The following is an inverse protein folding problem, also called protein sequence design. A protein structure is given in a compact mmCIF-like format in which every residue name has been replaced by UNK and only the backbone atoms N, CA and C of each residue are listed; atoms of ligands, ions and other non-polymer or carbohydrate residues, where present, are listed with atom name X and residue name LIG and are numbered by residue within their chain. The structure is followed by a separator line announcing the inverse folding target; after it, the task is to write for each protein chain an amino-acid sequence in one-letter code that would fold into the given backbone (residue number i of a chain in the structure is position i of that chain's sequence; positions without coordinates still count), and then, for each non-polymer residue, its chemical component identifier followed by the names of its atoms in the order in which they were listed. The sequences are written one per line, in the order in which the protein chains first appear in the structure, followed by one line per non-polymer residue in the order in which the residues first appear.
data_IF_182004553213
#
_entry.id   IF_182004553213
#
_cell.length_a   1.000
_cell.length_b   1.000
_cell.length_c   1.000
_cell.angle_alpha   90.00
_cell.angle_beta   90.00
_cell.angle_gamma   90.00
#
_symmetry.space_group_name_H-M   'P 1'
#
loop_
_entity.id
_entity.type
_entity.pdbx_description
1 polymer ?
#
# COMPACT_ATOMS: atom_id res chain seq x y z
N UNK A 1 -55.53 0.34 -2.27
CA UNK A 1 -55.34 1.66 -1.92
C UNK A 1 -53.90 1.00 -0.99
N UNK A 2 -52.69 1.21 -1.27
CA UNK A 2 -51.70 1.66 -2.15
C UNK A 2 -50.54 0.93 -2.81
N UNK A 3 -50.53 1.19 -4.16
CA UNK A 3 -48.81 0.40 -4.40
C UNK A 3 -48.21 1.06 -4.65
N UNK A 4 -47.21 0.51 -4.12
CA UNK A 4 -46.00 1.23 -4.56
C UNK A 4 -44.71 0.00 -4.83
N UNK A 5 -44.63 0.57 -6.18
CA UNK A 5 -43.79 0.07 -7.75
C UNK A 5 -42.42 0.41 -7.10
N UNK A 6 -41.82 -0.49 -6.39
CA UNK A 6 -40.41 -0.80 -6.37
C UNK A 6 -40.02 -0.80 -8.55
N UNK A 7 -39.78 0.41 -8.73
CA UNK A 7 -39.56 0.72 -10.19
C UNK A 7 -38.08 -0.12 -10.23
N UNK A 8 -37.89 -1.27 -11.24
CA UNK A 8 -36.86 -1.52 -11.22
C UNK A 8 -35.94 -1.25 -12.20
N UNK A 9 -34.86 -0.30 -12.33
CA UNK A 9 -34.23 0.79 -12.57
C UNK A 9 -32.51 -0.28 -12.62
N UNK A 10 -31.76 -0.62 -14.01
CA UNK A 10 -30.83 -0.80 -14.12
C UNK A 10 -29.81 -1.72 -13.37
N UNK A 11 -29.80 -3.16 -12.94
CA UNK A 11 -28.51 -3.60 -12.71
C UNK A 11 -27.64 -3.38 -14.10
N UNK A 12 -27.40 -2.20 -13.94
CA UNK A 12 -26.14 -1.95 -14.64
C UNK A 12 -25.40 -3.45 -14.71
N UNK A 13 -24.25 -4.20 -14.97
CA UNK A 13 -23.63 -5.36 -14.62
C UNK A 13 -22.63 -5.06 -13.42
N UNK A 14 -22.65 -5.34 -12.58
CA UNK A 14 -21.93 -4.92 -11.15
C UNK A 14 -21.19 -5.98 -11.77
N UNK A 15 -19.76 -5.08 -12.34
CA UNK A 15 -18.47 -5.83 -12.89
C UNK A 15 -17.80 -5.93 -11.90
N UNK A 16 -17.82 -7.23 -11.23
CA UNK A 16 -17.29 -7.92 -10.13
C UNK A 16 -15.44 -7.57 -10.08
N UNK A 17 -15.78 -6.43 -9.39
CA UNK A 17 -14.56 -5.74 -8.92
C UNK A 17 -13.28 -6.86 -8.63
N UNK A 18 -12.14 -7.28 -9.03
CA UNK A 18 -11.40 -8.20 -8.28
C UNK A 18 -10.93 -8.01 -6.74
N UNK A 19 -11.44 -9.32 -6.36
CA UNK A 19 -11.06 -8.94 -4.52
C UNK A 19 -9.94 -9.94 -4.64
N UNK A 20 -8.96 -9.51 -3.34
CA UNK A 20 -8.07 -10.55 -2.43
C UNK A 20 -7.99 -10.02 -1.71
N UNK A 21 -8.01 -11.02 -0.42
CA UNK A 21 -7.17 -11.28 0.79
C UNK A 21 -5.85 -11.13 1.13
N UNK A 22 -5.77 -10.39 2.19
CA UNK A 22 -4.13 -10.20 2.74
C UNK A 22 -4.50 -9.69 3.92
N UNK A 23 -3.56 -10.99 5.10
CA UNK A 23 -3.68 -10.45 6.42
C UNK A 23 -5.31 -10.66 7.00
N UNK A 24 -5.94 -11.53 6.61
CA UNK A 24 -7.52 -11.27 7.11
C UNK A 24 -8.12 -10.48 6.46
N UNK A 25 -7.61 -8.94 5.83
CA UNK A 25 -8.49 -8.00 5.31
C UNK A 25 -8.50 -8.29 3.63
N UNK A 26 -9.92 -7.84 3.23
CA UNK A 26 -9.84 -7.88 1.59
C UNK A 26 -10.30 -6.99 1.39
N UNK A 27 -9.11 -6.74 -0.12
CA UNK A 27 -8.88 -5.24 -0.41
C UNK A 27 -9.76 -5.77 -2.02
N UNK A 28 -10.72 -4.46 -2.36
CA UNK A 28 -11.29 -3.78 -3.43
C UNK A 28 -11.20 -3.43 -4.38
N UNK A 29 -10.64 -2.99 -5.89
CA UNK A 29 -10.80 -1.56 -6.26
C UNK A 29 -12.03 -1.61 -7.04
N UNK A 30 -12.87 -0.52 -6.49
CA UNK A 30 -14.06 0.18 -6.88
C UNK A 30 -14.18 0.85 -7.76
N UNK A 31 -14.54 0.78 -9.51
CA UNK A 31 -14.47 2.16 -10.88
C UNK A 31 -15.82 3.39 -9.21
N UNK A 32 -15.07 4.19 -9.52
CA UNK A 32 -15.98 5.82 -9.23
C UNK A 32 -16.27 6.47 -10.10
N UNK A 33 -15.72 6.08 -11.21
CA UNK A 33 -15.83 7.11 -12.73
C UNK A 33 -15.15 6.36 -13.98
N UNK A 34 -15.86 6.50 -14.97
CA UNK A 34 -15.48 6.17 -16.40
C UNK A 34 -16.05 7.48 -17.26
N UNK A 35 -15.14 7.97 -18.67
CA UNK A 35 -16.00 8.81 -19.27
C UNK A 35 -15.06 9.23 -20.67
N UNK A 36 -15.18 9.81 -21.44
CA UNK A 36 -14.37 9.97 -22.46
C UNK A 36 -13.35 10.99 -22.41
N UNK A 37 -12.42 11.37 -22.94
CA UNK A 37 -11.25 12.36 -22.49
C UNK A 37 -11.66 13.51 -23.71
N UNK A 38 -11.91 14.91 -23.91
CA UNK A 38 -12.60 15.77 -24.13
C UNK A 38 -11.50 16.36 -25.50
N UNK A 39 -10.26 16.66 -24.26
CA UNK A 39 -9.17 17.41 -24.71
C UNK A 39 -8.30 17.12 -23.29
N UNK A 40 -7.05 16.74 -23.85
CA UNK A 40 -5.35 17.03 -23.51
C UNK A 40 -4.85 18.40 -22.79
N UNK A 41 -4.86 18.46 -21.81
CA UNK A 41 -3.64 19.98 -21.63
C UNK A 41 -2.65 19.42 -20.70
N UNK A 42 -1.89 20.41 -20.46
CA UNK A 42 -0.07 20.10 -19.61
C UNK A 42 -0.80 19.08 -18.60
N UNK A 43 -0.60 18.03 -17.71
CA UNK A 43 -0.92 17.23 -17.16
C UNK A 43 -2.18 17.17 -16.30
N UNK A 44 -3.07 17.55 -17.39
CA UNK A 44 -4.63 17.33 -17.00
C UNK A 44 -5.69 17.14 -18.36
N UNK A 45 -6.25 16.68 -18.19
CA UNK A 45 -7.52 16.10 -19.41
C UNK A 45 -8.80 16.56 -18.73
N UNK A 46 -9.48 17.03 -19.85
CA UNK A 46 -11.13 17.32 -19.59
C UNK A 46 -11.79 15.93 -20.03
N UNK A 47 -12.67 15.77 -19.52
CA UNK A 47 -13.35 14.21 -19.04
C UNK A 47 -14.93 14.29 -18.99
N UNK A 48 -15.21 13.84 -20.07
CA UNK A 48 -16.89 13.81 -20.31
C UNK A 48 -17.14 12.60 -20.00
N UNK A 49 -18.23 12.28 -18.86
CA UNK A 49 -18.81 11.12 -18.12
C UNK A 49 -19.98 10.94 -19.19
N UNK A 50 -20.64 9.65 -18.79
CA UNK A 50 -21.88 9.00 -19.81
C UNK A 50 -23.00 9.44 -19.14
N UNK A 51 -23.12 10.71 -18.37
CA UNK A 51 -24.14 11.57 -18.29
C UNK A 51 -24.14 13.00 -18.73
N UNK A 52 -22.78 13.07 -19.45
CA UNK A 52 -22.32 14.07 -20.16
C UNK A 52 -21.62 15.72 -19.59
N UNK A 53 -21.52 15.78 -18.62
CA UNK A 53 -20.72 16.28 -17.36
C UNK A 53 -19.73 16.32 -17.75
N UNK A 54 -18.76 16.97 -18.19
CA UNK A 54 -17.61 17.70 -17.68
C UNK A 54 -16.80 18.10 -16.63
N UNK A 55 -15.62 17.42 -16.58
CA UNK A 55 -14.82 17.29 -15.11
C UNK A 55 -13.29 17.51 -15.97
N UNK A 56 -12.72 18.70 -14.62
CA UNK A 56 -10.99 18.28 -15.00
C UNK A 56 -10.36 16.89 -13.75
N UNK A 57 -9.39 16.58 -14.57
CA UNK A 57 -8.39 15.87 -14.00
C UNK A 57 -7.10 15.65 -14.27
N UNK A 58 -6.68 15.21 -12.99
CA UNK A 58 -4.98 14.99 -13.47
C UNK A 58 -4.66 13.99 -14.67
N UNK A 59 -4.15 14.30 -15.47
CA UNK A 59 -3.61 12.68 -16.35
C UNK A 59 -2.38 11.38 -15.27
N UNK A 60 -2.17 12.34 -14.32
CA UNK A 60 -1.11 11.59 -13.42
C UNK A 60 0.25 11.05 -14.26
N UNK A 61 0.46 11.85 -15.18
CA UNK A 61 1.72 11.15 -16.40
C UNK A 61 1.52 9.96 -16.48
N UNK A 62 -0.15 9.58 -17.32
CA UNK A 62 -0.38 8.97 -18.72
C UNK A 62 -0.68 9.56 -19.70
N UNK A 63 -0.49 9.02 -20.71
CA UNK A 63 -1.02 9.71 -22.03
C UNK A 63 -1.91 9.35 -22.77
N UNK A 64 -2.95 10.57 -22.37
CA UNK A 64 -4.49 10.36 -23.20
C UNK A 64 -4.18 11.37 -24.34
N UNK A 65 -5.05 10.62 -25.29
CA UNK A 65 -6.11 11.71 -26.67
C UNK A 65 -7.08 12.02 -26.29
N UNK A 66 -7.47 12.62 -27.41
CA UNK A 66 -9.07 12.88 -27.59
C UNK A 66 -9.61 11.54 -28.04
N UNK A 67 -10.69 11.24 -26.95
CA UNK A 67 -11.79 10.05 -27.48
C UNK A 67 -11.21 8.88 -27.01
N UNK A 68 -10.19 9.20 -26.11
CA UNK A 68 -9.78 7.96 -24.99
C UNK A 68 -10.70 7.83 -23.84
N UNK A 69 -10.97 6.51 -23.32
CA UNK A 69 -12.03 6.41 -22.96
C UNK A 69 -11.01 5.94 -21.10
N UNK A 70 -11.28 6.89 -19.64
CA UNK A 70 -10.76 6.93 -18.67
C UNK A 70 -11.26 5.81 -17.86
N UNK A 71 -11.03 4.96 -17.16
CA UNK A 71 -11.18 4.83 -15.74
C UNK A 71 -10.54 4.80 -14.49
N UNK A 72 -11.44 5.15 -13.44
CA UNK A 72 -10.47 5.75 -12.27
C UNK A 72 -11.32 4.86 -11.11
N UNK A 73 -10.47 4.65 -9.92
CA UNK A 73 -10.58 3.27 -9.07
C UNK A 73 -10.16 3.97 -8.00
N UNK A 74 -11.07 3.29 -6.67
CA UNK A 74 -10.77 3.47 -5.01
C UNK A 74 -10.16 2.13 -4.62
N UNK A 75 -9.26 1.76 -3.88
CA UNK A 75 -8.74 0.79 -3.55
C UNK A 75 -9.77 0.72 -1.76
N UNK A 76 -10.88 0.18 -1.68
CA UNK A 76 -11.21 -0.40 -0.34
C UNK A 76 -10.77 -1.20 0.68
N UNK A 77 -10.80 -1.00 1.55
CA UNK A 77 -10.41 -2.16 2.53
C UNK A 77 -11.68 -2.85 3.64
N UNK A 78 -11.52 -4.25 3.42
CA UNK A 78 -12.71 -4.36 4.39
C UNK A 78 -12.24 -5.47 5.36
N UNK A 79 -12.46 -5.21 7.01
CA UNK A 79 -12.45 -6.30 7.57
C UNK A 79 -13.73 -7.07 8.27
N UNK A 80 -13.51 -8.29 7.69
CA UNK A 80 -14.78 -8.78 7.69
C UNK A 80 -15.94 -8.23 6.91
N UNK A 81 -16.92 -7.82 7.32
CA UNK A 81 -18.32 -7.33 6.51
C UNK A 81 -18.25 -5.48 6.24
N UNK A 82 -17.32 -5.21 7.58
CA UNK A 82 -17.71 -3.69 7.41
C UNK A 82 -16.46 -3.10 7.03
N UNK A 83 -16.51 -1.83 6.24
CA UNK A 83 -15.70 -1.09 5.85
C UNK A 83 -15.00 -0.44 6.13
N UNK A 84 -13.40 -0.66 6.17
CA UNK A 84 -12.37 0.00 7.29
C UNK A 84 -11.50 0.67 6.73
N UNK A 85 -11.14 1.33 5.37
CA UNK A 85 -10.31 2.32 4.90
C UNK A 85 -10.73 2.46 3.44
N UNK A 86 -10.90 3.82 2.85
CA UNK A 86 -10.53 3.98 1.17
C UNK A 86 -9.41 4.68 0.63
N UNK A 87 -8.72 4.31 -0.05
CA UNK A 87 -7.84 5.28 -1.09
C UNK A 87 -8.72 5.44 -1.70
N UNK A 88 -8.88 6.69 -1.92
CA UNK A 88 -9.46 7.91 -2.89
C UNK A 88 -8.28 7.68 -4.25
N UNK A 89 -9.12 7.91 -5.74
CA UNK A 89 -8.02 7.75 -6.63
C UNK A 89 -6.90 6.48 -6.62
N UNK A 90 -7.12 5.63 -6.28
CA UNK A 90 -6.16 4.93 -5.77
C UNK A 90 -5.54 3.87 -7.32
N UNK A 91 -6.41 3.99 -8.55
CA UNK A 91 -5.96 3.18 -9.86
C UNK A 91 -6.52 4.75 -10.66
N UNK A 92 -6.01 4.80 -11.72
CA UNK A 92 -6.30 5.52 -12.75
C UNK A 92 -5.78 4.53 -14.34
N UNK A 93 -6.68 4.54 -15.41
CA UNK A 93 -6.46 3.34 -16.27
C UNK A 93 -6.92 4.13 -17.78
N UNK A 94 -6.26 4.33 -18.93
CA UNK A 94 -6.32 4.33 -19.85
C UNK A 94 -6.65 3.21 -20.67
N UNK A 95 -8.31 3.03 -21.01
CA UNK A 95 -8.64 1.93 -21.38
C UNK A 95 -8.04 1.35 -23.16
N UNK A 96 -8.00 2.65 -23.75
CA UNK A 96 -7.35 2.42 -25.45
C UNK A 96 -6.06 2.17 -25.52
N UNK A 97 -5.43 2.69 -24.55
CA UNK A 97 -3.24 2.10 -24.49
C UNK A 97 -3.14 0.67 -23.40
N UNK A 98 -3.81 0.62 -22.08
CA UNK A 98 -3.73 0.22 -21.45
C UNK A 98 -2.48 0.43 -20.05
N UNK A 99 -2.58 1.71 -20.30
CA UNK A 99 -1.59 2.07 -19.54
C UNK A 99 -2.03 2.43 -18.59
N UNK A 100 -1.87 2.17 -17.43
CA UNK A 100 -2.27 2.76 -16.21
C UNK A 100 -1.23 3.69 -14.65
N UNK A 101 -1.83 3.89 -13.82
CA UNK A 101 -1.20 4.42 -12.53
C UNK A 101 -1.72 4.16 -11.05
N UNK A 102 -0.56 4.03 -10.88
CA UNK A 102 -1.46 3.47 -9.37
C UNK A 102 -1.08 4.55 -8.02
N UNK A 103 -2.06 5.43 -7.60
CA UNK A 103 -1.55 6.36 -6.48
C UNK A 103 -2.09 5.61 -5.14
N UNK A 104 -1.97 5.31 -4.33
CA UNK A 104 -1.53 4.14 -3.43
C UNK A 104 -0.73 4.89 -2.43
N UNK A 105 -1.15 5.68 -0.81
CA UNK A 105 -0.21 6.01 -0.19
C UNK A 105 0.89 4.86 0.17
N UNK A 106 2.32 5.67 0.63
CA UNK A 106 3.62 4.91 1.00
C UNK A 106 3.48 5.40 2.38
N UNK A 107 3.58 4.22 3.13
CA UNK A 107 4.23 4.13 4.90
C UNK A 107 5.19 3.93 4.85
N UNK A 108 6.08 4.82 5.68
CA UNK A 108 7.97 4.78 5.82
C UNK A 108 7.45 4.00 7.01
N UNK A 109 8.93 3.44 7.10
CA UNK A 109 8.86 2.51 8.63
C UNK A 109 10.58 2.66 8.21
N UNK A 110 10.96 3.95 9.77
CA UNK A 110 12.55 4.15 9.60
C UNK A 110 13.07 3.00 10.73
N UNK A 111 14.17 2.70 9.86
CA UNK A 111 14.98 1.83 11.21
C UNK A 111 16.02 2.50 11.72
N UNK A 112 16.42 2.60 13.23
CA UNK A 112 17.59 3.56 13.77
C UNK A 112 18.72 3.18 13.60
N UNK A 113 19.40 3.97 13.21
CA UNK A 113 21.02 4.20 12.79
C UNK A 113 21.66 3.14 13.96
N UNK A 114 21.67 2.97 15.25
CA UNK A 114 22.14 2.05 16.43
C UNK A 114 21.88 0.65 15.96
N UNK A 115 20.70 0.48 15.18
CA UNK A 115 20.61 -0.90 14.42
C UNK A 115 21.33 -1.29 12.93
N UNK A 116 21.75 -0.20 12.54
CA UNK A 116 22.61 -0.51 11.18
C UNK A 116 24.07 -0.55 11.75
N UNK A 117 24.84 -0.14 12.78
CA UNK A 117 26.21 0.39 12.39
C UNK A 117 27.16 -1.18 12.42
N UNK A 118 26.50 -2.23 12.42
CA UNK A 118 27.25 -3.80 12.49
C UNK A 118 26.52 -4.58 11.20
N UNK A 119 26.02 -4.15 10.24
CA UNK A 119 25.70 -4.46 9.18
C UNK A 119 25.66 -3.11 7.59
N UNK A 120 26.18 -3.00 7.10
CA UNK A 120 26.22 -1.30 6.24
C UNK A 120 25.75 -1.71 5.04
N UNK A 121 24.52 -2.41 4.92
CA UNK A 121 23.92 -2.80 3.51
C UNK A 121 22.33 -2.80 4.02
N UNK A 122 22.10 -2.42 5.04
CA UNK A 122 20.14 -2.35 5.59
C UNK A 122 19.67 -1.22 5.75
N UNK A 123 19.36 -0.87 4.67
CA UNK A 123 18.35 0.88 4.19
C UNK A 123 17.71 1.10 5.40
N UNK A 124 18.30 2.55 5.80
CA UNK A 124 17.39 3.11 7.03
C UNK A 124 15.32 3.63 6.58
N UNK A 125 15.28 3.57 5.54
CA UNK A 125 14.07 3.78 5.56
C UNK A 125 13.52 2.48 4.57
N UNK A 126 12.50 1.62 4.92
CA UNK A 126 11.74 0.78 3.97
C UNK A 126 10.25 1.52 3.85
N UNK A 127 9.48 1.81 2.56
CA UNK A 127 8.24 2.02 1.96
C UNK A 127 7.47 0.59 1.75
N UNK A 128 6.20 1.36 2.22
CA UNK A 128 5.07 -0.29 2.26
C UNK A 128 3.70 0.77 1.43
N UNK A 129 3.48 0.54 0.26
CA UNK A 129 2.45 0.78 -0.12
C UNK A 129 0.76 0.37 0.35
N UNK A 130 -0.08 1.09 1.33
CA UNK A 130 -1.13 0.87 2.36
C UNK A 130 -0.99 -0.07 2.96
N UNK A 131 -0.23 -1.29 3.18
CA UNK A 131 -0.35 -2.26 3.35
C UNK A 131 -0.51 -2.61 4.50
N UNK A 132 -1.32 -3.10 5.54
CA UNK A 132 -2.05 -3.41 6.95
C UNK A 132 -0.64 -3.74 7.21
N UNK A 133 -0.03 -3.08 8.41
CA UNK A 133 0.78 -3.51 9.29
C UNK A 133 0.14 -4.36 10.35
N UNK A 134 0.28 -5.49 11.07
CA UNK A 134 0.15 -5.96 12.14
C UNK A 134 0.07 -5.53 12.90
N UNK A 135 -0.63 -4.97 13.97
CA UNK A 135 -0.57 -3.96 15.06
C UNK A 135 0.63 -4.75 16.13
N UNK A 136 0.54 -5.98 16.01
CA UNK A 136 1.71 -6.97 16.95
C UNK A 136 2.80 -6.83 16.48
N UNK A 137 2.90 -6.58 15.37
CA UNK A 137 4.50 -6.52 14.53
C UNK A 137 5.05 -4.76 14.81
N UNK A 138 4.47 -3.93 15.15
CA UNK A 138 4.66 -2.66 15.57
C UNK A 138 5.36 -2.94 17.20
N UNK A 139 4.07 -3.53 18.04
CA UNK A 139 4.95 -3.74 18.94
C UNK A 139 5.75 -4.54 19.34
N UNK A 140 5.72 -6.00 19.16
CA UNK A 140 7.15 -6.44 19.08
C UNK A 140 8.40 -5.83 18.51
N UNK A 141 8.45 -5.05 17.23
CA UNK A 141 9.50 -4.56 16.50
C UNK A 141 9.90 -3.16 17.78
N UNK A 142 8.61 -2.65 18.25
CA UNK A 142 9.63 -1.42 19.06
C UNK A 142 10.04 -1.96 20.40
N UNK A 143 9.73 -2.76 21.03
CA UNK A 143 10.23 -3.38 21.93
C UNK A 143 11.93 -4.29 21.85
N UNK A 144 11.67 -5.00 20.57
CA UNK A 144 13.37 -5.44 20.24
C UNK A 144 13.89 -4.25 20.09
N UNK A 145 13.48 -3.11 19.31
CA UNK A 145 14.51 -1.80 19.44
C UNK A 145 14.64 -1.49 20.54
N UNK A 146 13.95 -1.31 21.45
CA UNK A 146 14.07 -0.49 22.84
C UNK A 146 15.36 -1.23 23.76
N UNK A 147 15.02 -2.79 23.57
CA UNK A 147 15.40 -3.89 24.31
C UNK A 147 17.76 -3.58 23.81
N UNK A 148 17.24 -3.28 22.38
CA UNK A 148 18.60 -3.24 21.57
C UNK A 148 19.35 -1.67 22.18
N UNK A 149 18.51 -0.89 22.02
CA UNK A 149 19.06 0.39 22.52
C UNK A 149 19.37 0.61 23.98
N UNK A 150 18.52 -0.05 24.97
CA UNK A 150 18.79 -0.56 26.58
C UNK A 150 20.43 -1.00 26.39
N UNK A 151 20.76 -2.14 25.74
CA UNK A 151 21.75 -3.00 25.94
C UNK A 151 22.83 -2.34 25.22
N UNK A 152 22.76 -1.02 24.31
CA UNK A 152 23.55 -0.67 23.69
C UNK A 152 24.57 0.74 24.69
N UNK A 153 23.44 1.21 25.18
CA UNK A 153 23.20 2.39 25.68
C UNK A 153 24.58 1.76 27.40
N UNK A 154 24.04 0.71 28.16
CA UNK A 154 24.73 0.03 28.54
C UNK A 154 26.54 -0.49 28.42
N UNK A 155 26.37 -1.04 27.17
CA UNK A 155 28.06 -1.40 26.38
C UNK A 155 28.75 0.19 26.67
N UNK A 156 27.99 1.06 26.29
CA UNK A 156 28.93 2.33 26.07
C UNK A 156 29.06 3.08 27.30
N UNK A 157 28.60 2.44 28.60
CA UNK A 157 28.82 3.08 29.45
C UNK A 157 29.86 2.39 30.21
N UNK A 158 29.63 0.64 30.43
CA UNK A 158 30.86 -0.14 30.59
C UNK A 158 31.91 0.06 29.94
N UNK A 159 31.76 0.29 28.90
CA UNK A 159 33.47 0.39 28.13
C UNK A 159 34.33 1.92 28.48
N UNK A 160 33.64 2.81 29.92
CA UNK A 160 34.19 3.65 30.11
C UNK A 160 34.82 3.48 31.29
N UNK A 161 34.57 2.03 31.84
CA UNK A 161 35.14 2.04 33.55
C UNK A 161 35.78 1.05 33.31
N UNK A 162 36.32 0.47 32.42
CA UNK A 162 37.35 -0.79 32.07
C UNK A 162 36.57 -1.85 31.71
N UNK A 163 36.35 -2.06 30.51
CA UNK A 163 35.43 -3.33 29.41
C UNK A 163 36.07 -4.80 30.16
N UNK A 164 35.26 -5.10 30.38
CA UNK A 164 34.96 -6.85 30.78
C UNK A 164 34.16 -7.45 30.37
N UNK A 165 34.40 -8.16 29.35
CA UNK A 165 33.39 -8.64 28.92
C UNK A 165 32.26 -9.59 29.45
N UNK A 166 33.23 -10.54 30.59
CA UNK A 166 32.43 -11.53 31.29
C UNK A 166 31.40 -10.41 32.52
N UNK A 167 31.53 -9.24 32.47
CA UNK A 167 30.51 -8.93 33.01
C UNK A 167 29.28 -7.88 32.69
N UNK A 168 29.11 -8.01 30.82
CA UNK A 168 28.60 -7.61 30.18
C UNK A 168 28.12 -8.54 29.27
N UNK A 169 28.35 -9.76 29.00
CA UNK A 169 27.86 -11.06 28.50
C UNK A 169 26.36 -10.86 27.95
N UNK A 170 25.46 -10.57 29.12
CA UNK A 170 24.32 -10.71 28.91
C UNK A 170 23.77 -9.53 28.02
N UNK A 171 24.04 -8.35 27.89
CA UNK A 171 23.90 -6.95 27.47
C UNK A 171 24.42 -6.87 25.72
N UNK A 172 25.51 -7.86 25.58
CA UNK A 172 25.88 -8.61 24.35
C UNK A 172 25.01 -9.47 23.66
N UNK A 173 24.79 -10.08 24.53
CA UNK A 173 23.71 -11.16 24.32
C UNK A 173 22.04 -10.63 23.77
N UNK A 174 21.84 -10.00 24.61
CA UNK A 174 20.33 -9.37 24.34
C UNK A 174 20.63 -8.63 23.39
N UNK A 175 21.36 -7.72 22.88
CA UNK A 175 21.81 -6.91 21.79
C UNK A 175 21.86 -7.52 20.48
N UNK A 176 22.41 -8.46 20.74
CA UNK A 176 22.81 -9.29 19.07
C UNK A 176 21.22 -10.00 18.98
N UNK A 177 20.38 -10.48 19.92
CA UNK A 177 19.57 -11.73 19.81
C UNK A 177 18.33 -9.74 19.32
N UNK A 178 17.85 -9.44 20.11
CA UNK A 178 17.05 -7.94 19.75
C UNK A 178 17.52 -7.75 18.14
N UNK A 179 18.59 -7.40 18.37
CA UNK A 179 18.88 -7.19 16.32
C UNK A 179 18.44 -7.95 15.37
N UNK A 180 18.63 -9.25 16.11
CA UNK A 180 18.92 -10.18 14.93
C UNK A 180 16.89 -10.52 15.14
N UNK A 181 16.15 -10.83 15.88
CA UNK A 181 15.41 -10.75 15.58
C UNK A 181 14.57 -9.84 14.80
N UNK A 182 15.05 -8.06 14.83
CA UNK A 182 14.47 -7.10 14.21
C UNK A 182 14.96 -7.08 12.85
N UNK A 183 16.32 -7.67 12.84
CA UNK A 183 16.67 -7.95 11.11
C UNK A 183 15.51 -8.97 10.12
N UNK A 184 14.99 -10.07 11.02
CA UNK A 184 13.90 -11.19 10.29
C UNK A 184 12.27 -10.32 10.60
N UNK A 185 12.26 -9.55 11.53
CA UNK A 185 11.07 -8.44 11.69
C UNK A 185 10.86 -7.96 9.99
N UNK A 186 12.00 -7.31 9.57
CA UNK A 186 12.44 -5.99 8.19
C UNK A 186 12.18 -6.94 7.54
N UNK A 187 12.51 -8.32 7.40
CA UNK A 187 12.93 -8.95 6.29
C UNK A 187 11.45 -9.76 6.01
N UNK A 188 10.68 -9.90 6.87
CA UNK A 188 9.67 -10.61 6.80
C UNK A 188 8.57 -9.74 6.58
N UNK A 189 8.95 -8.49 6.41
CA UNK A 189 7.76 -7.29 6.79
C UNK A 189 8.62 -6.80 5.02
N UNK A 190 9.86 -7.32 4.30
CA UNK A 190 9.89 -6.52 2.92
C UNK A 190 9.24 -7.52 2.00
N UNK A 191 9.09 -9.45 2.04
CA UNK A 191 8.30 -10.20 1.80
C UNK A 191 6.51 -10.07 1.64
N UNK A 192 6.29 -9.55 3.17
CA UNK A 192 4.84 -9.10 2.58
C UNK A 192 4.25 -8.46 1.73
N UNK A 193 5.25 -7.17 1.64
CA UNK A 193 4.97 -6.06 1.09
C UNK A 193 5.27 -6.83 -0.78
N UNK A 194 6.05 -7.46 -0.93
CA UNK A 194 6.17 -7.85 -1.87
C UNK A 194 5.17 -8.53 -2.60
N UNK A 195 4.49 -9.48 -1.85
CA UNK A 195 3.20 -9.98 -1.92
C UNK A 195 2.23 -9.09 -2.23
N UNK A 196 2.21 -8.17 -1.55
CA UNK A 196 0.41 -7.56 -1.34
C UNK A 196 0.83 -6.42 -2.82
N UNK A 197 2.37 -5.45 -3.20
CA UNK A 197 2.40 -5.25 -4.13
C UNK A 197 2.21 -6.30 -5.56
N UNK A 198 2.43 -7.60 -5.75
CA UNK A 198 2.41 -8.68 -6.87
C UNK A 198 0.66 -8.72 -6.82
N UNK A 199 -0.20 -9.12 -5.31
CA UNK A 199 -1.56 -9.39 -5.44
C UNK A 199 -2.52 -7.63 -6.39
N UNK A 200 -1.66 -6.63 -5.89
CA UNK A 200 -2.25 -5.61 -6.39
C UNK A 200 -2.36 -5.18 -7.84
N UNK A 201 -0.77 -5.81 -8.41
CA UNK A 201 -0.33 -5.78 -10.12
C UNK A 201 -1.26 -6.80 -10.67
N UNK A 202 -1.33 -7.81 -10.43
CA UNK A 202 -2.21 -8.78 -10.62
C UNK A 202 -4.08 -8.38 -10.68
N UNK A 203 -4.34 -8.05 -9.80
CA UNK A 203 -5.68 -7.43 -10.32
C UNK A 203 -5.87 -6.31 -10.87
N UNK A 204 -4.70 -5.18 -10.92
CA UNK A 204 -4.86 -4.01 -12.14
C UNK A 204 -4.51 -5.08 -13.73
N UNK A 205 -3.74 -5.78 -13.70
CA UNK A 205 -3.11 -6.26 -15.04
C UNK A 205 -4.40 -7.40 -15.90
N UNK A 206 -5.81 -7.75 -14.50
CA UNK A 206 -6.82 -8.13 -14.84
C UNK A 206 -7.79 -7.30 -15.18
N UNK A 207 -7.98 -6.23 -14.50
CA UNK A 207 -8.97 -5.27 -14.53
C UNK A 207 -8.70 -4.28 -15.82
N UNK A 208 -7.15 -4.36 -16.36
CA UNK A 208 -6.99 -3.98 -17.73
C UNK A 208 -7.19 -4.41 -18.73
N UNK A 209 -6.93 -5.75 -18.63
CA UNK A 209 -7.10 -6.49 -19.77
C UNK A 209 -8.55 -7.26 -20.03
N UNK A 210 -9.29 -7.14 -19.05
CA UNK A 210 -10.97 -7.21 -19.25
C UNK A 210 -11.55 -6.33 -20.06
N UNK A 211 -11.09 -4.77 -19.76
CA UNK A 211 -11.74 -3.93 -20.43
C UNK A 211 -10.38 -3.66 -22.04
N UNK A 212 -9.57 -3.50 -21.95
CA UNK A 212 -9.08 -3.51 -23.40
C UNK A 212 -9.26 -4.30 -24.94
N UNK A 213 -10.60 -6.01 -23.90
CA UNK A 213 -10.80 -6.83 -24.61
C UNK A 213 -12.34 -6.76 -24.67
N UNK A 214 -12.70 -5.58 -24.58
CA UNK A 214 -13.97 -5.55 -24.74
C UNK A 214 -14.41 -4.43 -25.89
#
# INVERSE_FOLDING_TARGET
MSIYSMKSNSKQAETVAPKFVFLGETYEFVETFSGEVIESFNEQILVRNDSGEETKISDYGITFRNSHRIHKYELRQYSGYERCSVNYDALIVNENTGEYKVNLSRKLIVIPAFMTMLLNNVSMASHYKVMPVPKLFYILFTLLCLASFIAFCILLAGYKDGYVFNEHKYEWLTYLLSRSATFICIQWMKRKSSRFDNEIRNIIYNLVKNKTSS
#
